data_IF_199929821675
#
_entry.id   IF_199929821675
#
_cell.length_a   1.000
_cell.length_b   1.000
_cell.length_c   1.000
_cell.angle_alpha   90.00
_cell.angle_beta   90.00
_cell.angle_gamma   90.00
#
_symmetry.space_group_name_H-M   'P 1'
#
loop_
_entity.id
_entity.type
_entity.pdbx_description
1 polymer ?
#
# COMPACT_ATOMS: atom_id res chain seq x y z
N UNK A 1 -19.95 7.12 27.80
CA UNK A 1 -19.31 6.41 27.15
C UNK A 1 -18.65 7.23 26.36
N UNK A 2 -17.30 8.51 26.55
CA UNK A 2 -17.12 8.96 25.31
C UNK A 2 -15.61 8.04 24.59
N UNK A 3 -15.53 7.40 23.72
CA UNK A 3 -14.75 6.95 22.78
C UNK A 3 -14.15 8.30 22.02
N UNK A 4 -12.85 8.53 22.67
CA UNK A 4 -11.98 9.41 22.17
C UNK A 4 -10.70 8.62 21.26
N UNK A 5 -11.27 8.85 19.97
CA UNK A 5 -10.74 8.23 18.78
C UNK A 5 -9.11 9.09 18.79
N UNK A 6 -7.78 8.52 18.68
CA UNK A 6 -7.06 9.55 18.34
C UNK A 6 -6.92 9.93 16.89
N UNK A 7 -6.68 11.09 16.56
CA UNK A 7 -6.56 11.82 15.32
C UNK A 7 -5.73 10.66 14.37
N UNK A 8 -4.68 10.55 14.84
CA UNK A 8 -3.88 9.10 13.98
C UNK A 8 -4.63 7.78 13.80
N UNK A 9 -5.25 7.30 15.06
CA UNK A 9 -5.85 5.96 14.32
C UNK A 9 -7.14 5.96 13.42
N UNK A 10 -7.40 7.22 13.84
CA UNK A 10 -9.12 7.61 12.86
C UNK A 10 -8.26 7.32 11.00
N UNK A 11 -7.31 8.63 10.60
CA UNK A 11 -6.41 8.66 9.72
C UNK A 11 -5.80 7.41 9.07
N UNK A 12 -5.52 6.21 10.42
CA UNK A 12 -4.99 4.78 9.86
C UNK A 12 -5.96 4.35 9.24
N UNK A 13 -6.92 4.15 9.86
CA UNK A 13 -8.42 3.44 9.56
C UNK A 13 -8.80 4.18 7.93
N UNK A 14 -8.96 5.33 7.90
CA UNK A 14 -9.43 5.88 6.56
C UNK A 14 -8.84 5.56 5.20
N UNK A 15 -7.17 6.03 6.26
CA UNK A 15 -6.49 5.37 4.72
C UNK A 15 -6.30 4.06 4.58
N UNK A 16 -6.72 2.95 5.37
CA UNK A 16 -6.51 1.77 4.98
C UNK A 16 -8.31 1.39 4.33
N UNK A 17 -8.89 2.05 4.74
CA UNK A 17 -10.36 1.34 4.27
C UNK A 17 -10.08 2.14 2.64
N UNK A 18 -9.39 3.31 2.47
CA UNK A 18 -9.94 3.75 1.49
C UNK A 18 -9.02 3.26 -0.04
N UNK A 19 -7.42 2.51 0.83
CA UNK A 19 -6.95 1.74 -0.19
C UNK A 19 -7.76 -0.03 0.06
N UNK A 20 -8.23 -0.53 0.48
CA UNK A 20 -8.91 -1.30 0.53
C UNK A 20 -10.24 -1.94 -0.32
N UNK A 21 -10.94 -0.33 -0.39
CA UNK A 21 -12.19 -0.18 -1.43
C UNK A 21 -11.94 -0.01 -2.50
N UNK A 22 -10.63 1.09 -3.00
CA UNK A 22 -10.13 1.05 -4.21
C UNK A 22 -9.77 -0.20 -4.90
N UNK A 23 -9.15 -1.14 -3.75
CA UNK A 23 -9.14 -3.09 -4.55
C UNK A 23 -10.00 -3.83 -4.75
N UNK A 24 -11.24 -3.35 -4.68
CA UNK A 24 -12.45 -3.99 -4.99
C UNK A 24 -13.18 -3.18 -6.32
N UNK A 25 -12.28 -2.24 -6.80
CA UNK A 25 -13.12 -1.87 -7.90
C UNK A 25 -12.89 -2.51 -9.06
N UNK A 26 -13.35 -3.47 -10.04
CA UNK A 26 -13.70 -4.34 -10.64
C UNK A 26 -12.35 -3.89 -12.07
N UNK A 27 -11.96 -4.52 -13.29
CA UNK A 27 -11.23 -3.94 -14.11
C UNK A 27 -10.02 -3.17 -14.30
N UNK A 28 -9.36 -3.32 -12.64
CA UNK A 28 -8.13 -2.57 -12.89
C UNK A 28 -6.86 -3.57 -13.21
N UNK A 29 -5.90 -2.92 -13.55
CA UNK A 29 -4.89 -3.44 -14.30
C UNK A 29 -4.31 -4.69 -12.92
N UNK A 30 -3.84 -5.65 -12.66
CA UNK A 30 -3.39 -6.65 -11.72
C UNK A 30 -2.13 -5.46 -11.07
N UNK A 31 -1.99 -5.44 -9.67
CA UNK A 31 -1.36 -5.01 -9.12
C UNK A 31 -1.15 -3.19 -8.83
N UNK A 32 -1.99 -2.37 -9.50
CA UNK A 32 -1.91 -1.11 -9.95
C UNK A 32 -2.93 -0.25 -8.49
N UNK A 33 -2.36 -0.66 -7.69
CA UNK A 33 -3.17 -0.18 -6.26
C UNK A 33 -2.47 0.94 -5.46
N UNK A 34 -3.39 1.67 -4.58
CA UNK A 34 -2.34 2.90 -3.89
C UNK A 34 -1.45 2.29 -2.66
N UNK A 35 -1.67 0.93 -2.28
CA UNK A 35 -1.06 0.65 -1.21
C UNK A 35 0.23 0.54 -0.49
N UNK A 36 1.30 0.82 -1.13
CA UNK A 36 2.47 0.64 -1.68
C UNK A 36 2.54 2.49 -1.10
N UNK A 37 2.17 3.28 -2.30
CA UNK A 37 1.85 4.82 -1.56
C UNK A 37 1.04 5.11 -0.85
N UNK A 38 0.27 5.04 0.05
CA UNK A 38 -0.24 4.99 1.75
C UNK A 38 1.01 4.43 2.24
N UNK A 39 1.24 3.21 2.18
CA UNK A 39 2.14 2.84 3.29
C UNK A 39 3.39 3.35 3.26
N UNK A 40 3.86 4.12 1.96
CA UNK A 40 5.33 4.59 2.70
C UNK A 40 4.92 6.23 3.29
N UNK A 41 4.13 6.82 3.36
CA UNK A 41 3.84 8.33 4.33
C UNK A 41 3.54 7.87 5.74
N UNK A 42 2.27 7.02 5.73
CA UNK A 42 2.13 5.95 6.63
C UNK A 42 3.47 5.67 8.04
N UNK A 43 3.79 4.85 7.04
CA UNK A 43 5.22 4.33 7.99
C UNK A 43 6.04 5.12 8.78
N UNK A 44 6.11 6.59 8.38
CA UNK A 44 6.67 7.37 9.44
C UNK A 44 5.94 7.60 10.74
N UNK A 45 4.69 7.38 10.61
CA UNK A 45 3.88 7.84 11.61
C UNK A 45 3.56 6.69 12.46
N UNK A 46 3.30 5.82 12.11
CA UNK A 46 2.82 4.64 12.62
C UNK A 46 3.44 3.09 12.43
N UNK A 47 4.97 3.44 12.44
CA UNK A 47 6.08 2.58 13.20
C UNK A 47 5.82 1.31 12.23
N UNK A 48 6.56 1.04 12.52
CA UNK A 48 6.81 -0.47 11.76
C UNK A 48 5.55 -1.57 11.88
N UNK A 49 5.40 -1.66 12.70
CA UNK A 49 4.31 -3.08 13.29
C UNK A 49 3.06 -2.36 12.52
N UNK A 50 1.97 -0.72 12.88
CA UNK A 50 1.71 -0.43 11.78
C UNK A 50 1.65 -0.21 10.51
N UNK A 51 2.66 -0.26 9.95
CA UNK A 51 3.08 -0.40 8.62
C UNK A 51 2.49 -2.26 8.02
N UNK A 52 3.25 -2.94 9.14
CA UNK A 52 3.16 -3.92 8.58
C UNK A 52 1.78 -5.09 8.75
N UNK A 53 1.16 -4.06 9.46
CA UNK A 53 -0.31 -4.46 9.28
C UNK A 53 -1.16 -3.85 8.78
N UNK A 54 -0.71 -2.80 8.63
CA UNK A 54 -1.51 -2.01 6.95
C UNK A 54 -1.46 -3.26 5.60
N UNK A 55 0.11 -3.42 5.13
CA UNK A 55 0.05 -3.91 3.90
C UNK A 55 -0.59 -5.37 4.47
N UNK A 56 0.30 -6.34 5.36
CA UNK A 56 -0.83 -7.75 5.89
C UNK A 56 -2.24 -7.73 5.95
N UNK A 57 -2.74 -6.80 5.85
CA UNK A 57 -4.50 -7.16 6.80
C UNK A 57 -4.81 -6.83 5.38
N UNK A 58 -4.59 -5.77 4.64
CA UNK A 58 -4.99 -4.88 3.42
C UNK A 58 -5.10 -6.02 2.33
N UNK A 59 -4.24 -7.17 2.17
CA UNK A 59 -4.05 -8.32 1.27
C UNK A 59 -5.04 -9.54 1.90
N UNK A 60 -4.62 -9.80 3.33
CA UNK A 60 -5.93 -11.14 3.67
C UNK A 60 -6.94 -10.69 3.91
N UNK A 61 -7.21 -9.34 4.41
CA UNK A 61 -8.95 -9.11 3.93
C UNK A 61 -9.36 -8.81 2.57
N UNK A 62 -8.57 -8.60 1.70
CA UNK A 62 -9.07 -8.53 -0.24
C UNK A 62 -9.67 -9.79 -0.36
N UNK A 63 -8.05 -10.92 0.01
CA UNK A 63 -8.24 -12.59 -0.51
C UNK A 63 -8.91 -12.74 -0.09
N UNK A 64 -9.80 -12.57 1.47
CA UNK A 64 -11.27 -13.18 2.07
C UNK A 64 -12.29 -12.67 1.32
N UNK A 65 -12.29 -11.67 0.43
CA UNK A 65 -13.53 -11.22 0.21
C UNK A 65 -13.81 -11.47 -1.68
N UNK A 66 -12.60 -11.99 -1.91
CA UNK A 66 -12.59 -11.85 -3.35
C UNK A 66 -12.28 -13.13 -4.05
N UNK A 67 -10.86 -13.35 -3.86
CA UNK A 67 -10.57 -14.93 -4.57
C UNK A 67 -10.87 -16.36 -3.39
N UNK A 68 -10.70 -15.94 -2.13
CA UNK A 68 -10.32 -16.67 -0.96
C UNK A 68 -9.32 -17.04 -0.80
N UNK A 69 -8.45 -17.51 0.19
CA UNK A 69 -7.06 -17.72 0.82
C UNK A 69 -6.50 -18.68 -0.01
N UNK A 70 -5.09 -18.68 -0.44
CA UNK A 70 -4.22 -19.63 -1.19
C UNK A 70 -2.69 -19.33 -0.60
N UNK A 71 -1.61 -19.67 -1.76
CA UNK A 71 -0.17 -19.63 -1.24
C UNK A 71 0.08 -18.28 -2.12
N UNK A 72 -1.14 -17.20 -3.05
CA UNK A 72 -0.53 -16.25 -3.43
C UNK A 72 -0.90 -15.21 -1.58
N UNK A 73 -2.08 -15.66 -0.93
CA UNK A 73 -2.38 -14.80 0.16
C UNK A 73 -1.27 -14.45 0.61
N UNK A 74 -0.61 -15.56 0.98
CA UNK A 74 0.31 -15.32 2.47
C UNK A 74 1.81 -14.63 2.28
N UNK A 75 2.14 -15.04 0.84
CA UNK A 75 3.48 -14.46 -0.04
C UNK A 75 3.14 -13.05 -0.14
N UNK A 76 1.88 -12.92 -0.60
CA UNK A 76 1.80 -11.08 -1.02
C UNK A 76 1.49 -10.34 0.33
N UNK A 77 1.07 -11.11 1.46
CA UNK A 77 0.26 -10.40 2.50
C UNK A 77 2.06 -10.31 3.12
N UNK A 78 2.80 -11.44 3.66
CA UNK A 78 4.08 -11.07 4.16
C UNK A 78 4.97 -10.44 3.10
N UNK A 79 4.95 -9.86 1.45
CA UNK A 79 5.59 -9.28 1.45
C UNK A 79 5.27 -7.81 1.47
N UNK A 80 3.94 -7.42 1.22
CA UNK A 80 3.65 -5.85 1.54
C UNK A 80 3.57 -5.65 3.19
N UNK A 81 4.01 -6.17 3.72
CA UNK A 81 4.01 -6.39 5.40
C UNK A 81 5.23 -6.08 5.33
N UNK A 82 6.07 -7.03 4.84
CA UNK A 82 7.96 -6.40 5.21
C UNK A 82 7.74 -5.22 4.35
N UNK A 83 7.94 -5.16 3.43
CA UNK A 83 7.62 -3.68 2.28
C UNK A 83 7.38 -2.68 3.36
N UNK A 84 6.21 -2.70 4.10
CA UNK A 84 5.78 -1.62 4.69
C UNK A 84 6.80 -1.17 6.45
N UNK A 85 7.48 -2.64 6.89
CA UNK A 85 8.67 -2.43 7.92
C UNK A 85 9.75 -1.38 7.22
N UNK A 86 10.16 -2.33 5.82
CA UNK A 86 11.28 -1.18 5.52
C UNK A 86 10.89 0.03 4.72
N UNK A 87 9.50 0.66 4.51
CA UNK A 87 9.35 1.75 4.41
C UNK A 87 9.51 2.51 5.77
N UNK A 88 8.86 1.76 7.18
CA UNK A 88 9.69 2.99 8.12
C UNK A 88 11.10 2.99 8.33
N UNK A 89 11.70 1.96 8.05
CA UNK A 89 13.30 2.18 8.10
C UNK A 89 13.65 2.93 6.91
N UNK A 90 13.21 3.25 5.66
CA UNK A 90 13.43 3.79 5.01
C UNK A 90 13.40 5.25 5.23
N UNK A 91 12.19 5.42 5.62
CA UNK A 91 11.44 6.90 5.77
C UNK A 91 11.84 7.74 7.35
N UNK A 92 12.36 6.61 8.15
CA UNK A 92 12.03 7.49 9.80
C UNK A 92 13.04 8.44 9.80
N UNK A 93 14.17 8.67 9.04
CA UNK A 93 15.44 9.60 9.13
C UNK A 93 15.56 10.11 7.27
N UNK A 94 14.48 9.88 6.56
CA UNK A 94 15.01 10.87 5.40
C UNK A 94 13.57 11.53 4.82
N UNK A 95 13.30 12.58 4.59
CA UNK A 95 12.44 13.25 4.06
C UNK A 95 11.31 12.31 3.04
N UNK A 96 10.00 13.01 3.57
CA UNK A 96 8.99 12.15 2.62
C UNK A 96 8.65 12.99 1.48
N UNK A 97 9.61 12.61 0.43
CA UNK A 97 9.92 13.80 -0.88
C UNK A 97 9.36 12.71 -1.83
N UNK A 98 8.48 13.38 -2.55
CA UNK A 98 8.31 12.01 -4.39
C UNK A 98 9.98 11.62 -4.46
N UNK A 99 11.32 12.64 -4.75
CA UNK A 99 11.88 11.43 -5.07
C UNK A 99 12.70 10.27 -4.01
N UNK A 100 12.47 10.07 -2.35
CA UNK A 100 12.10 9.42 -1.91
C UNK A 100 11.13 8.46 -1.81
N UNK A 101 9.98 8.55 -2.07
CA UNK A 101 9.26 7.74 -2.20
C UNK A 101 9.25 7.23 -4.00
N UNK A 102 10.07 7.42 -4.70
CA UNK A 102 10.39 7.20 -6.10
C UNK A 102 11.59 5.58 -5.77
N UNK A 103 12.55 6.29 -4.98
CA UNK A 103 13.84 5.77 -4.40
C UNK A 103 13.51 4.30 -3.94
N UNK A 104 12.33 4.41 -3.20
CA UNK A 104 11.66 3.78 -2.29
C UNK A 104 11.00 2.13 -3.01
N UNK A 105 10.03 3.11 -3.72
CA UNK A 105 9.09 2.57 -4.57
C UNK A 105 8.96 1.62 -5.17
N UNK A 106 9.91 2.08 -6.55
CA UNK A 106 10.28 1.03 -7.89
C UNK A 106 11.29 0.24 -7.46
N UNK A 107 12.37 0.27 -6.30
CA UNK A 107 13.17 -1.30 -6.30
C UNK A 107 12.40 -2.34 -5.46
N UNK A 108 11.51 -1.51 -4.25
CA UNK A 108 10.49 -2.32 -3.54
C UNK A 108 9.51 -3.22 -4.72
N UNK A 109 8.72 -2.24 -5.48
CA UNK A 109 8.00 -2.89 -6.52
C UNK A 109 8.70 -4.25 -7.03
N UNK A 110 9.81 -3.78 -8.07
CA UNK A 110 10.61 -5.36 -8.53
C UNK A 110 10.82 -6.23 -7.70
N UNK A 111 11.34 -5.48 -6.40
CA UNK A 111 11.56 -7.04 -5.32
C UNK A 111 10.39 -7.28 -4.83
N UNK A 112 8.90 -7.13 -5.10
CA UNK A 112 8.23 -7.64 -4.46
C UNK A 112 7.73 -8.63 -5.59
N UNK A 113 7.94 -8.12 -7.34
CA UNK A 113 7.37 -8.79 -7.93
C UNK A 113 8.45 -10.22 -8.13
N UNK A 114 9.43 -9.78 -8.34
CA UNK A 114 10.13 -10.81 -8.29
C UNK A 114 10.00 -11.93 -7.18
N UNK A 115 10.06 -11.84 -6.06
CA UNK A 115 9.40 -12.56 -4.81
C UNK A 115 7.86 -13.51 -5.53
N UNK A 116 7.04 -12.37 -5.74
CA UNK A 116 5.75 -13.20 -6.27
C UNK A 116 6.07 -14.07 -7.54
N UNK A 117 6.67 -13.53 -7.99
CA UNK A 117 7.00 -14.58 -9.60
C UNK A 117 7.32 -15.91 -9.00
N UNK A 118 8.07 -16.63 -8.16
CA UNK A 118 8.10 -17.62 -8.08
C UNK A 118 7.26 -18.37 -7.17
N UNK A 119 5.79 -17.77 -6.85
CA UNK A 119 4.91 -18.40 -6.64
C UNK A 119 3.98 -19.16 -7.44
N UNK A 120 4.35 -19.36 -8.66
CA UNK A 120 3.73 -20.03 -10.18
C UNK A 120 5.20 -21.30 -9.82
N UNK A 121 6.12 -21.09 -9.83
CA UNK A 121 7.08 -22.00 -10.10
C UNK A 121 7.03 -23.21 -9.05
N UNK A 122 7.16 -21.97 -7.33
CA UNK A 122 7.08 -22.97 -6.67
C UNK A 122 6.13 -23.96 -5.93
N UNK A 123 4.41 -23.27 -6.18
CA UNK A 123 3.91 -24.12 -5.74
C UNK A 123 2.26 -24.50 -6.88
N UNK A 124 2.77 -24.02 -7.82
CA UNK A 124 2.14 -24.98 -9.27
C UNK A 124 3.09 -25.24 -10.40
N UNK A 125 4.15 -26.26 -10.16
CA UNK A 125 4.96 -26.61 -10.65
C UNK A 125 5.36 -25.42 -12.66
N UNK A 126 4.97 -24.32 -12.33
CA UNK A 126 5.32 -23.75 -13.70
C UNK A 126 6.57 -23.21 -13.81
N UNK A 127 7.06 -23.55 -15.02
CA UNK A 127 8.28 -23.42 -15.89
C UNK A 127 8.87 -22.01 -15.17
N UNK A 128 9.90 -21.70 -14.71
CA UNK A 128 10.47 -20.17 -14.36
C UNK A 128 10.54 -19.41 -15.46
N UNK A 129 10.66 -20.11 -16.81
CA UNK A 129 11.07 -19.41 -17.88
C UNK A 129 9.80 -18.64 -18.55
N UNK A 130 9.00 -19.57 -18.03
CA UNK A 130 7.38 -18.93 -18.68
C UNK A 130 6.80 -17.58 -17.08
N UNK A 131 7.13 -17.95 -16.12
CA UNK A 131 7.16 -17.15 -14.87
C UNK A 131 7.65 -15.95 -15.14
N UNK A 132 8.85 -15.94 -15.40
CA UNK A 132 9.69 -14.90 -16.01
C UNK A 132 9.62 -14.31 -17.33
N UNK A 133 8.85 -14.79 -18.50
CA UNK A 133 8.13 -13.86 -19.38
C UNK A 133 6.83 -13.27 -19.31
N UNK A 134 5.97 -13.89 -18.37
CA UNK A 134 5.01 -13.08 -18.05
C UNK A 134 4.96 -11.90 -16.91
N UNK A 135 6.24 -12.13 -16.22
CA UNK A 135 6.21 -11.22 -15.07
C UNK A 135 6.62 -9.83 -15.56
N UNK A 136 7.87 -9.97 -17.08
CA UNK A 136 8.26 -8.27 -17.21
C UNK A 136 6.85 -7.12 -17.87
N UNK A 137 5.87 -8.10 -18.73
CA UNK A 137 5.01 -7.19 -18.93
C UNK A 137 4.14 -6.63 -17.76
N UNK A 138 4.09 -7.44 -16.48
CA UNK A 138 3.79 -7.41 -15.07
C UNK A 138 3.74 -6.13 -14.39
N UNK A 139 5.30 -6.17 -14.54
CA UNK A 139 6.23 -5.40 -13.19
C UNK A 139 6.47 -4.34 -14.25
N UNK A 140 6.34 -3.80 -15.23
CA UNK A 140 6.57 -2.81 -16.20
C UNK A 140 5.23 -1.69 -15.86
N UNK A 141 4.34 -2.54 -16.00
CA UNK A 141 2.62 -2.31 -15.60
C UNK A 141 2.54 -1.45 -13.76
N UNK A 142 3.01 -2.68 -12.94
CA UNK A 142 3.33 -2.28 -11.59
C UNK A 142 4.10 -1.03 -11.16
N UNK A 143 5.52 -1.36 -11.95
CA UNK A 143 6.18 0.14 -11.90
C UNK A 143 5.66 1.29 -12.16
N UNK A 144 5.03 1.36 -13.21
CA UNK A 144 4.25 2.61 -13.81
C UNK A 144 2.85 3.13 -12.64
N UNK A 145 2.48 1.86 -12.31
CA UNK A 145 1.57 2.81 -10.88
C UNK A 145 2.35 3.23 -9.70
N UNK A 146 3.41 2.78 -9.74
CA UNK A 146 4.04 2.77 -8.12
C UNK A 146 4.82 4.80 -8.46
N UNK A 147 5.38 4.48 -9.83
CA UNK A 147 5.59 6.15 -10.09
C UNK A 147 4.21 6.69 -10.21
N UNK A 148 3.43 6.70 -10.75
CA UNK A 148 2.10 7.66 -10.75
C UNK A 148 1.81 7.70 -9.54
N UNK A 149 1.35 6.70 -8.65
CA UNK A 149 0.86 7.28 -7.04
C UNK A 149 1.92 7.45 -5.96
N UNK A 150 3.39 7.37 -6.51
CA UNK A 150 4.20 8.02 -5.18
C UNK A 150 4.56 9.47 -6.02
N UNK A 151 4.35 10.00 -7.01
CA UNK A 151 4.22 11.50 -7.45
C UNK A 151 3.33 12.09 -6.85
N UNK A 152 1.97 11.60 -7.66
CA UNK A 152 1.00 12.44 -7.25
C UNK A 152 -0.01 11.96 -5.62
N UNK A 153 -0.06 10.76 -5.32
CA UNK A 153 -1.19 10.40 -4.05
C UNK A 153 -0.18 10.43 -2.55
N UNK A 154 1.05 9.93 -3.04
CA UNK A 154 1.82 9.56 -1.49
C UNK A 154 2.10 10.80 -1.04
N UNK A 155 2.86 12.01 -1.61
CA UNK A 155 2.91 13.81 -0.96
C UNK A 155 1.51 14.25 -0.41
N UNK A 156 0.57 14.01 -0.97
CA UNK A 156 -0.80 14.16 -0.67
C UNK A 156 -1.18 13.75 0.45
N UNK A 157 -0.89 12.40 0.75
CA UNK A 157 -1.11 11.72 2.01
C UNK A 157 -0.32 11.50 3.40
N UNK A 158 1.33 11.83 2.91
CA UNK A 158 1.83 12.64 3.57
C UNK A 158 1.70 13.90 4.32
N UNK A 159 1.05 14.97 3.64
CA UNK A 159 0.16 16.17 4.25
C UNK A 159 -0.38 15.94 5.01
N UNK A 160 -1.85 15.12 4.91
CA UNK A 160 -2.63 14.45 5.31
C UNK A 160 -2.67 14.04 6.81
N UNK A 161 -1.78 13.09 6.65
CA UNK A 161 -1.19 12.26 7.79
C UNK A 161 -0.03 12.76 8.34
N UNK A 162 0.91 13.00 7.65
CA UNK A 162 1.89 13.33 8.94
C UNK A 162 2.28 14.99 9.38
N UNK A 163 1.66 16.01 8.48
CA UNK A 163 2.03 17.04 8.33
C UNK A 163 0.77 17.88 9.45
N UNK A 164 -0.57 17.35 9.24
CA UNK A 164 -1.49 17.58 10.09
C UNK A 164 -2.08 16.81 11.24
N UNK A 165 -1.80 17.44 12.15
CA UNK A 165 -1.70 16.67 13.72
C UNK A 165 -3.62 16.44 13.84
N UNK A 166 -4.55 17.71 13.89
CA UNK A 166 -6.32 17.88 13.54
C UNK A 166 -6.83 16.82 12.44
N UNK A 167 -8.10 16.65 12.64
CA UNK A 167 -8.24 16.74 11.55
C UNK A 167 -9.88 17.61 11.75
N UNK A 168 -9.72 18.75 10.91
CA UNK A 168 -10.34 19.48 10.72
C UNK A 168 -11.48 19.49 9.95
N UNK A 169 -12.77 19.32 10.62
CA UNK A 169 -13.88 19.22 9.41
C UNK A 169 -14.64 20.60 9.68
N UNK A 170 -14.43 21.50 8.70
CA UNK A 170 -15.47 22.51 8.76
C UNK A 170 -16.75 22.05 7.66
N UNK A 171 -18.10 22.19 8.89
CA UNK A 171 -19.41 21.98 8.25
C UNK A 171 -19.93 23.31 8.03
N UNK A 172 -19.37 23.64 7.20
CA UNK A 172 -19.86 25.08 6.45
C UNK A 172 -21.30 25.10 5.56
N UNK A 173 -22.06 23.98 6.05
CA UNK A 173 -23.64 24.03 5.55
C UNK A 173 -24.64 24.01 6.28
N UNK A 174 -24.64 25.65 6.54
CA UNK A 174 -26.31 25.74 7.65
C UNK A 174 -26.53 27.07 7.77
N UNK A 175 -26.11 27.81 7.11
CA UNK A 175 -27.00 29.26 6.78
C UNK A 175 -28.14 29.14 6.79
N UNK A 176 -28.82 29.46 7.83
CA UNK A 176 -30.31 29.56 8.26
C UNK A 176 -30.83 30.75 7.02
N UNK A 177 -31.36 30.63 5.70
CA UNK A 177 -32.41 31.84 4.91
C UNK A 177 -33.45 32.18 6.17
#
# INVERSE_FOLDING_TARGET
>A
MQIRIPSGSLKFVIGWTAVFLFRLIPFRPPNFEPILATVMPFSKRYGPLGSFLFGFLGIVAFDAMTSGWGSWTWVTAMCYGLLGVGAHYFFKNRDASVRNFLIFGVPGTILYDAVTMLIGPVFNSQPLAVAFAGQIPFTLMHVLGTVVFATLLSPALYRWVVQNESLEFSFAFFKKV
#
